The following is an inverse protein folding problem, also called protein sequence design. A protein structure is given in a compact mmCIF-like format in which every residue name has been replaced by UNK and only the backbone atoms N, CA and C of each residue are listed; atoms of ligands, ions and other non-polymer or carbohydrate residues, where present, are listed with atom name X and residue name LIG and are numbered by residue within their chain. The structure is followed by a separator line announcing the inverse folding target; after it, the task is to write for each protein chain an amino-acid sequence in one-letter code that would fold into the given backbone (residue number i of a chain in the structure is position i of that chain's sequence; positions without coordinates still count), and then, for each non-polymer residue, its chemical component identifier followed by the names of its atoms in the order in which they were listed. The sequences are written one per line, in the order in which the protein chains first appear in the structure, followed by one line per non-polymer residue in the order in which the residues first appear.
data_IF_618832976221
#
_entry.id   IF_618832976221
#
_cell.length_a   1.000
_cell.length_b   1.000
_cell.length_c   1.000
_cell.angle_alpha   90.00
_cell.angle_beta   90.00
_cell.angle_gamma   90.00
#
_symmetry.space_group_name_H-M   'P 1'
#
loop_
_entity.id
_entity.type
_entity.pdbx_description
1 polymer ?
#
# COMPACT_ATOMS: atom_id res chain seq x y z
N UNK A 1 3.94 -19.67 1.84
CA UNK A 1 3.47 -17.78 1.59
C UNK A 1 4.22 -17.47 0.06
N UNK A 2 5.69 -17.77 -0.57
CA UNK A 2 5.91 -17.39 -1.39
C UNK A 2 5.41 -18.20 -2.60
N UNK A 3 5.21 -19.29 -2.39
CA UNK A 3 4.42 -19.94 -3.82
C UNK A 3 2.80 -19.85 -3.97
N UNK A 4 1.92 -18.84 -2.46
CA UNK A 4 0.60 -18.14 -3.09
C UNK A 4 0.48 -16.55 -3.37
N UNK A 5 2.05 -15.86 -2.94
CA UNK A 5 2.43 -14.76 -3.65
C UNK A 5 2.65 -15.08 -5.19
N UNK A 6 3.29 -15.52 -5.34
CA UNK A 6 3.41 -15.73 -7.22
C UNK A 6 2.34 -16.29 -7.38
N UNK A 7 1.19 -17.23 -7.39
CA UNK A 7 0.03 -17.50 -7.97
C UNK A 7 -0.93 -16.64 -7.91
N UNK A 8 -1.28 -15.21 -6.91
CA UNK A 8 -1.83 -14.16 -7.23
C UNK A 8 -1.66 -13.28 -8.05
N UNK A 9 -0.11 -12.87 -8.48
CA UNK A 9 0.22 -11.99 -9.11
C UNK A 9 0.43 -12.78 -10.88
N UNK A 10 0.04 -14.02 -10.56
CA UNK A 10 0.87 -14.55 -11.92
C UNK A 10 -1.12 -14.89 -12.72
N UNK A 11 -2.27 -14.40 -11.69
CA UNK A 11 -3.55 -14.15 -12.08
C UNK A 11 -4.02 -13.14 -11.42
N UNK A 12 -3.89 -12.08 -11.48
CA UNK A 12 -3.82 -10.51 -10.74
C UNK A 12 -5.34 -10.63 -10.69
N UNK A 13 -6.10 -11.00 -9.24
CA UNK A 13 -7.26 -10.86 -8.91
C UNK A 13 -7.43 -10.23 -7.31
N UNK A 14 -6.01 -9.19 -7.18
CA UNK A 14 -5.44 -8.39 -5.59
C UNK A 14 -6.97 -7.50 -5.56
N UNK A 15 -7.61 -6.80 -6.40
CA UNK A 15 -8.70 -6.02 -6.49
C UNK A 15 -9.79 -5.93 -6.76
N UNK A 16 -11.11 -5.41 -6.60
CA UNK A 16 -12.40 -5.62 -7.29
C UNK A 16 -12.43 -5.52 -9.23
N UNK A 17 -10.94 -5.00 -9.36
CA UNK A 17 -11.12 -4.80 -11.03
C UNK A 17 -10.68 -6.09 -11.55
N UNK A 18 -10.41 -7.47 -11.10
CA UNK A 18 -9.76 -8.13 -11.37
C UNK A 18 -9.08 -8.24 -12.90
N UNK A 19 -7.82 -8.09 -13.12
CA UNK A 19 -7.36 -8.23 -13.99
C UNK A 19 -6.72 -9.17 -14.93
N UNK A 20 -6.33 -10.18 -14.26
CA UNK A 20 -5.92 -11.59 -14.40
C UNK A 20 -5.56 -11.69 -15.36
N UNK A 21 -4.18 -10.48 -14.88
CA UNK A 21 -2.73 -9.94 -16.09
C UNK A 21 -2.10 -10.67 -15.35
N UNK A 22 -1.15 -11.39 -16.15
CA UNK A 22 0.76 -12.11 -15.50
C UNK A 22 1.60 -11.25 -14.98
N UNK A 23 1.27 -10.26 -13.76
CA UNK A 23 2.34 -9.13 -13.34
C UNK A 23 3.77 -9.51 -12.82
N UNK A 24 3.77 -10.79 -12.91
CA UNK A 24 5.09 -11.93 -13.03
C UNK A 24 5.88 -11.59 -14.25
N UNK A 25 5.40 -11.86 -15.22
CA UNK A 25 6.39 -11.47 -16.36
C UNK A 25 6.32 -10.05 -17.27
N UNK A 26 5.94 -9.51 -16.13
CA UNK A 26 6.11 -7.63 -16.52
C UNK A 26 4.48 -7.55 -16.80
N UNK A 27 3.76 -8.15 -16.98
CA UNK A 27 2.24 -7.22 -17.98
C UNK A 27 1.77 -6.57 -16.47
N UNK A 28 0.86 -5.07 -16.76
CA UNK A 28 0.15 -4.45 -15.99
C UNK A 28 -1.06 -4.50 -16.35
N UNK A 29 -1.88 -4.31 -14.66
CA UNK A 29 -3.18 -4.24 -15.19
C UNK A 29 -3.92 -2.75 -15.02
N UNK A 30 -5.23 -2.53 -14.68
CA UNK A 30 -5.66 -1.09 -14.44
C UNK A 30 -4.91 -0.61 -13.83
N UNK A 31 -4.29 -1.10 -12.28
CA UNK A 31 -3.07 0.15 -11.59
C UNK A 31 -2.00 0.38 -12.29
N UNK A 32 -1.83 0.25 -13.38
CA UNK A 32 -0.34 0.27 -14.08
C UNK A 32 0.80 -0.80 -13.67
N UNK A 33 0.87 -1.26 -13.00
CA UNK A 33 1.93 -1.58 -11.60
C UNK A 33 1.84 -3.27 -12.53
N UNK A 34 3.67 -3.36 -12.27
CA UNK A 34 3.70 -4.95 -12.48
C UNK A 34 4.04 -5.53 -10.99
N UNK A 35 4.61 -6.54 -10.75
CA UNK A 35 4.89 -7.42 -9.40
C UNK A 35 6.24 -6.67 -8.54
N UNK A 36 6.52 -5.51 -9.18
CA UNK A 36 7.83 -4.84 -8.44
C UNK A 36 7.12 -3.46 -7.85
N UNK A 37 7.28 -3.60 -6.44
CA UNK A 37 6.83 -2.56 -5.42
C UNK A 37 7.23 -0.96 -6.18
N UNK A 38 6.43 -0.50 -6.47
CA UNK A 38 6.82 1.30 -6.68
C UNK A 38 6.31 1.82 -5.64
N UNK A 39 7.69 3.03 -5.14
CA UNK A 39 7.45 3.80 -3.86
C UNK A 39 7.73 5.27 -4.50
N UNK A 40 6.52 6.23 -4.34
CA UNK A 40 6.11 7.65 -4.95
C UNK A 40 7.19 8.33 -3.71
N UNK A 41 7.17 8.20 -2.60
CA UNK A 41 7.64 9.08 -1.91
C UNK A 41 7.45 7.88 -0.37
N UNK A 42 8.39 8.58 0.61
CA UNK A 42 8.28 7.86 2.20
C UNK A 42 9.10 9.29 2.98
N UNK A 43 8.14 9.48 3.66
CA UNK A 43 8.28 10.62 4.41
C UNK A 43 7.33 10.83 5.71
N UNK A 44 7.56 11.64 6.78
CA UNK A 44 7.35 12.12 7.60
C UNK A 44 5.85 12.98 6.84
N UNK A 45 4.50 12.70 7.08
CA UNK A 45 3.41 13.40 6.77
C UNK A 45 2.23 13.94 8.14
N UNK A 46 2.70 15.01 8.16
CA UNK A 46 2.30 15.99 9.77
C UNK A 46 0.34 16.17 9.05
N UNK A 47 0.14 15.84 8.35
CA UNK A 47 -1.01 16.47 7.84
C UNK A 47 -2.44 15.06 7.81
N UNK A 48 -1.97 14.16 8.41
CA UNK A 48 -3.12 13.10 8.26
C UNK A 48 -3.78 13.17 9.14
N UNK A 49 -5.18 12.80 9.58
CA UNK A 49 -5.83 12.70 10.87
C UNK A 49 -4.99 13.00 12.43
N UNK A 50 -5.54 13.82 13.20
CA UNK A 50 -4.86 14.26 14.09
C UNK A 50 -4.13 12.97 15.01
N UNK A 51 -5.06 11.97 15.34
CA UNK A 51 -5.05 10.64 15.79
C UNK A 51 -3.86 10.12 15.26
N UNK A 52 -3.60 10.09 14.16
CA UNK A 52 -2.17 9.42 13.52
C UNK A 52 -1.16 10.06 13.48
N UNK A 53 -1.22 11.65 13.21
CA UNK A 53 -0.58 12.25 12.77
C UNK A 53 0.63 12.70 14.41
N UNK A 54 -0.22 12.73 15.32
CA UNK A 54 -0.06 13.15 16.48
C UNK A 54 1.31 14.44 16.40
N UNK A 55 2.37 14.48 17.14
CA UNK A 55 3.22 16.01 17.22
C UNK A 55 4.33 15.30 16.48
N UNK A 56 4.15 14.48 15.85
CA UNK A 56 6.23 13.92 15.45
C UNK A 56 6.18 13.75 13.86
N UNK A 57 4.34 13.16 13.80
CA UNK A 57 3.81 13.13 12.15
C UNK A 57 3.72 11.57 12.04
N UNK A 58 2.68 11.35 10.88
CA UNK A 58 2.72 9.74 10.02
C UNK A 58 3.95 9.29 9.33
N UNK A 59 4.68 8.26 9.66
CA UNK A 59 5.49 7.71 8.80
C UNK A 59 4.97 7.26 7.48
N UNK A 60 4.88 8.06 6.14
CA UNK A 60 3.68 8.14 5.22
C UNK A 60 4.43 7.31 4.25
N UNK A 61 4.20 6.35 3.04
CA UNK A 61 4.93 5.35 2.65
C UNK A 61 3.71 5.52 1.25
N UNK A 62 3.83 6.49 -0.31
CA UNK A 62 3.22 6.48 -0.76
C UNK A 62 3.43 5.27 -2.07
N UNK A 63 2.28 4.18 -2.18
CA UNK A 63 2.74 3.50 -3.56
C UNK A 63 2.37 4.25 -5.05
N UNK A 64 3.28 4.07 -5.63
CA UNK A 64 2.77 4.68 -7.01
C UNK A 64 1.46 3.52 -7.75
N UNK A 65 0.82 3.94 -8.65
CA UNK A 65 -0.67 3.17 -9.66
C UNK A 65 -1.92 3.41 -8.34
N UNK A 66 -2.77 3.37 -9.11
CA UNK A 66 -3.82 3.08 -8.01
C UNK A 66 -4.98 2.20 -8.94
N UNK A 67 -5.49 1.37 -8.09
CA UNK A 67 -7.04 0.52 -8.70
C UNK A 67 -8.21 1.56 -9.31
N UNK A 68 -8.28 2.62 -7.94
CA UNK A 68 -9.52 3.15 -8.79
C UNK A 68 -9.11 4.30 -9.46
N UNK A 69 -8.16 5.03 -9.19
CA UNK A 69 -7.86 6.14 -9.76
C UNK A 69 -8.84 7.13 -10.20
N UNK A 70 -9.40 7.77 -9.12
CA UNK A 70 -10.06 9.08 -9.05
C UNK A 70 -10.14 10.09 -10.07
N UNK A 71 -10.79 10.35 -10.50
CA UNK A 71 -10.89 12.09 -11.82
C UNK A 71 -10.15 12.94 -10.21
N UNK A 72 -10.53 13.14 -9.45
CA UNK A 72 -10.29 14.21 -8.72
C UNK A 72 -9.03 13.66 -7.53
N UNK A 73 -8.85 12.55 -7.81
CA UNK A 73 -7.61 12.78 -7.39
C UNK A 73 -6.13 14.00 -6.43
N UNK A 74 -6.41 14.23 -5.67
CA UNK A 74 -4.79 15.04 -5.31
C UNK A 74 -3.61 14.72 -5.51
N UNK A 75 -3.68 13.09 -5.44
CA UNK A 75 -1.79 12.69 -5.99
C UNK A 75 -2.16 11.96 -7.59
N UNK A 76 -2.96 12.97 -8.64
CA UNK A 76 -3.18 12.07 -9.91
C UNK A 76 -1.73 11.21 -10.17
N UNK A 77 -0.40 12.49 -10.39
CA UNK A 77 0.32 11.77 -10.60
C UNK A 77 1.13 10.58 -10.59
N UNK A 78 0.67 10.18 -8.95
CA UNK A 78 1.54 8.94 -8.25
C UNK A 78 0.01 8.03 -8.49
N UNK A 79 -1.38 8.50 -8.41
CA UNK A 79 -1.65 7.11 -8.91
C UNK A 79 -1.68 6.93 -9.92
N UNK A 80 -1.07 7.69 -11.55
CA UNK A 80 -1.21 7.37 -12.92
C UNK A 80 0.36 6.31 -12.86
N UNK A 81 1.24 5.92 -11.89
CA UNK A 81 2.35 5.31 -11.64
C UNK A 81 3.64 6.33 -12.07
N UNK A 82 3.38 7.48 -12.83
CA UNK A 82 3.76 8.10 -13.07
C UNK A 82 5.64 8.47 -12.31
N UNK A 83 4.83 8.93 -11.47
CA UNK A 83 6.21 8.98 -10.30
C UNK A 83 6.55 7.66 -9.31
N UNK A 84 7.96 7.92 -8.80
CA UNK A 84 8.54 6.94 -7.74
C UNK A 84 9.62 5.79 -8.30
N UNK A 85 10.19 5.19 -7.78
CA UNK A 85 10.93 4.19 -8.00
C UNK A 85 10.90 2.95 -7.54
N UNK A 86 10.91 2.06 -8.24
CA UNK A 86 11.05 0.21 -8.09
C UNK A 86 11.83 -0.11 -6.93
N UNK A 87 11.20 -0.49 -6.07
CA UNK A 87 12.14 -0.88 -4.75
C UNK A 87 12.11 -2.64 -4.70
N UNK A 88 13.01 -2.76 -3.59
CA UNK A 88 13.30 -4.14 -3.56
C UNK A 88 12.71 -4.30 -1.94
N UNK A 89 12.10 -5.63 -1.72
CA UNK A 89 11.31 -6.05 -0.39
C UNK A 89 12.13 -5.31 0.58
N UNK A 90 13.43 -5.56 0.94
CA UNK A 90 15.01 -5.40 1.75
C UNK A 90 15.00 -3.66 1.80
N UNK A 91 14.87 -3.03 0.81
CA UNK A 91 14.94 -1.55 0.24
C UNK A 91 13.42 -1.22 1.42
N UNK A 92 12.39 -1.70 1.34
CA UNK A 92 10.81 -1.49 1.73
C UNK A 92 10.73 -1.29 3.37
N UNK A 93 11.62 -2.59 3.56
CA UNK A 93 11.83 -2.99 5.16
C UNK A 93 12.62 -1.36 5.69
N UNK A 94 14.14 -1.23 4.81
CA UNK A 94 14.87 -0.17 5.44
C UNK A 94 13.88 0.65 5.87
N UNK A 95 13.22 1.29 4.38
CA UNK A 95 11.69 2.58 4.49
C UNK A 95 11.21 2.80 6.04
N UNK A 96 10.72 1.64 6.63
CA UNK A 96 10.38 1.78 7.33
C UNK A 96 11.02 1.99 8.66
N UNK A 97 11.88 1.82 8.75
CA UNK A 97 12.68 1.55 9.85
C UNK A 97 13.34 2.85 10.16
N UNK A 98 13.96 3.76 8.54
CA UNK A 98 14.04 4.82 8.69
C UNK A 98 13.11 6.23 9.02
N UNK A 99 11.81 5.47 8.69
CA UNK A 99 10.68 6.46 9.43
C UNK A 99 10.60 6.55 10.99
N UNK A 100 10.85 5.02 11.21
CA UNK A 100 11.31 5.18 13.00
C UNK A 100 11.97 5.82 13.26
N UNK A 101 13.21 6.00 12.94
CA UNK A 101 14.88 6.67 13.31
C UNK A 101 13.95 8.66 13.12
N UNK A 102 13.17 8.74 12.34
CA UNK A 102 12.83 10.34 11.80
C UNK A 102 11.71 10.20 13.06
N UNK A 103 11.45 9.27 14.02
CA UNK A 103 10.22 9.50 15.06
C UNK A 103 8.91 9.40 14.71
N UNK A 104 8.74 8.95 13.30
CA UNK A 104 7.06 8.75 13.19
C UNK A 104 6.69 8.13 14.09
N UNK A 105 5.22 8.43 14.20
CA UNK A 105 4.21 7.47 15.29
C UNK A 105 3.85 6.17 14.91
N UNK A 106 3.82 5.91 13.41
CA UNK A 106 3.38 4.77 12.42
C UNK A 106 4.08 4.68 11.55
N UNK A 107 3.94 3.65 10.82
CA UNK A 107 4.07 3.36 9.26
C UNK A 107 2.59 3.14 8.78
N UNK A 108 2.65 4.45 7.94
CA UNK A 108 1.03 4.58 6.93
C UNK A 108 1.18 4.49 5.86
N UNK A 109 0.97 3.37 4.93
CA UNK A 109 1.02 2.59 3.94
C UNK A 109 -0.62 3.43 3.06
N UNK A 110 0.34 4.25 1.84
CA UNK A 110 -0.63 4.76 1.66
C UNK A 110 -1.42 4.13 0.21
N UNK A 111 -2.29 4.35 -0.13
CA UNK A 111 -2.60 3.23 -1.20
C UNK A 111 -2.13 2.08 -1.84
N UNK A 112 -2.11 0.83 -1.06
CA UNK A 112 -1.26 -0.17 -0.60
C UNK A 112 -1.75 -1.40 -1.50
N UNK A 113 -3.09 -1.52 -1.83
CA UNK A 113 -4.43 -2.25 -2.58
C UNK A 113 -2.99 -3.56 -3.79
N UNK A 114 -2.42 -3.07 -3.87
CA UNK A 114 -2.15 -3.62 -5.39
C UNK A 114 -0.57 -3.63 -5.34
N UNK A 115 -0.16 -3.78 -3.81
CA UNK A 115 0.84 -4.59 -3.34
C UNK A 115 1.02 -5.67 -2.06
N UNK A 116 -0.45 -5.79 -1.68
CA UNK A 116 -0.86 -6.56 -0.76
C UNK A 116 -0.09 -7.63 -0.42
N UNK A 117 0.40 -8.14 -1.33
CA UNK A 117 1.17 -9.51 -0.69
C UNK A 117 2.83 -9.64 -0.30
N UNK A 118 3.17 -8.39 -1.26
CA UNK A 118 4.70 -7.51 -0.86
C UNK A 118 5.05 -7.35 -0.17
N UNK A 119 3.53 -6.50 0.63
CA UNK A 119 3.54 -5.49 1.84
C UNK A 119 3.40 -6.42 2.96
N UNK A 120 2.66 -7.10 2.80
CA UNK A 120 2.36 -8.71 3.48
C UNK A 120 4.11 -9.18 4.38
N UNK A 121 5.01 -9.41 3.24
CA UNK A 121 5.90 -10.12 3.57
C UNK A 121 7.15 -8.90 3.75
N UNK A 122 7.09 -7.68 3.64
CA UNK A 122 7.98 -6.56 3.90
C UNK A 122 7.62 -6.45 5.37
N UNK A 123 5.74 -6.22 6.31
CA UNK A 123 5.87 -6.06 7.06
C UNK A 123 6.30 -7.63 8.42
N UNK A 124 6.03 -8.59 7.64
CA UNK A 124 6.30 -9.78 8.45
C UNK A 124 8.49 -9.74 8.65
N UNK A 125 8.77 -9.26 7.61
CA UNK A 125 10.21 -9.27 7.81
C UNK A 125 10.34 -7.96 8.54
N UNK A 126 10.05 -6.88 8.49
CA UNK A 126 10.04 -5.90 9.67
C UNK A 126 9.71 -6.35 11.26
N UNK A 127 8.57 -7.02 11.83
CA UNK A 127 8.20 -7.45 12.85
C UNK A 127 9.17 -8.57 13.26
N UNK A 128 9.58 -9.36 12.77
CA UNK A 128 11.27 -10.43 12.93
C UNK A 128 12.08 -9.37 13.35
N UNK A 129 12.82 -8.38 12.75
CA UNK A 129 13.54 -7.19 12.89
C UNK A 129 13.04 -6.38 14.04
N UNK A 130 12.08 -6.44 15.03
CA UNK A 130 11.80 -5.53 15.80
C UNK A 130 10.71 -4.37 15.83
N UNK A 131 10.26 -3.89 14.23
CA UNK A 131 9.53 -2.84 14.23
C UNK A 131 7.85 -3.31 15.18
N UNK A 132 8.53 -1.71 16.26
CA UNK A 132 7.10 -2.23 17.26
C UNK A 132 5.97 -0.53 16.65
N UNK A 133 6.41 -0.10 15.68
CA UNK A 133 5.44 1.21 15.48
C UNK A 133 4.29 0.45 14.92
N UNK A 134 2.79 1.15 15.42
CA UNK A 134 1.82 0.69 14.44
C UNK A 134 1.67 0.93 13.26
N UNK A 135 1.12 0.15 12.51
CA UNK A 135 0.82 0.22 10.96
C UNK A 135 -0.79 0.17 10.52
N UNK A 136 -0.44 1.79 9.83
CA UNK A 136 -1.40 2.43 9.08
C UNK A 136 -1.87 1.34 7.88
N UNK A 137 -2.64 1.17 7.34
CA UNK A 137 -3.68 0.96 5.76
C UNK A 137 -4.12 1.93 5.41
N UNK A 138 -3.92 3.17 4.85
CA UNK A 138 -4.71 3.78 4.58
C UNK A 138 -5.36 3.80 3.07
N UNK A 139 -6.48 3.36 2.73
CA UNK A 139 -7.20 2.69 1.64
C UNK A 139 -7.78 3.48 0.74
N UNK A 140 -8.17 3.47 -0.53
CA UNK A 140 -9.79 3.90 -1.17
C UNK A 140 -10.83 3.17 -0.96
N UNK A 141 -10.71 2.16 -0.03
CA UNK A 141 -12.03 1.07 0.69
C UNK A 141 -12.10 0.22 -0.74
N UNK A 142 -11.54 0.38 -2.09
CA UNK A 142 -11.60 -0.45 -3.18
C UNK A 142 -10.95 -2.02 -2.90
N UNK A 143 -11.36 -2.78 -2.04
CA UNK A 143 -10.87 -3.91 -2.19
C UNK A 143 -10.92 -5.41 -2.00
N UNK A 144 -10.38 -6.48 -2.08
CA UNK A 144 -10.79 -7.31 -2.15
C UNK A 144 -10.80 -8.02 -0.68
N UNK A 145 -11.53 -9.00 0.03
CA UNK A 145 -11.93 -9.33 1.35
C UNK A 145 -11.01 -10.34 1.41
N UNK A 146 -10.99 -11.42 0.82
CA UNK A 146 -9.73 -12.31 0.30
C UNK A 146 -8.08 -11.69 0.62
N UNK A 147 -8.02 -10.69 -0.19
CA UNK A 147 -6.80 -9.94 -0.54
C UNK A 147 -6.31 -9.26 1.27
N UNK A 148 -7.26 -8.40 1.66
CA UNK A 148 -7.17 -8.34 3.08
C UNK A 148 -6.67 -9.23 4.28
N UNK A 149 -7.01 -10.42 4.09
CA UNK A 149 -6.87 -11.75 4.71
C UNK A 149 -5.48 -12.23 5.13
N UNK A 150 -4.71 -11.35 3.56
CA UNK A 150 -3.65 -11.49 3.38
C UNK A 150 -2.51 -10.71 4.63
N UNK A 151 -3.04 -9.53 5.15
CA UNK A 151 -2.52 -8.71 6.18
C UNK A 151 -3.54 -9.33 7.97
N UNK A 152 -3.79 -10.11 8.30
CA UNK A 152 -4.24 -10.45 9.11
C UNK A 152 -3.39 -10.37 10.10
N UNK A 153 -3.14 -9.79 11.45
CA UNK A 153 -2.64 -9.74 12.51
C UNK A 153 -1.02 -8.79 12.05
N UNK A 154 -0.69 -8.01 10.94
CA UNK A 154 -0.18 -7.31 10.64
C UNK A 154 -0.38 -5.71 10.49
N UNK A 155 -1.45 -5.69 10.18
CA UNK A 155 -1.84 -3.78 10.37
C UNK A 155 -3.06 -3.60 11.74
N UNK A 156 -2.64 -2.67 12.43
CA UNK A 156 -2.64 -2.28 13.58
C UNK A 156 -4.02 -1.27 13.52
N UNK A 157 -4.53 -0.61 12.25
CA UNK A 157 -5.42 0.97 11.96
C UNK A 157 -5.39 0.46 10.36
N UNK A 158 -6.38 0.36 10.35
CA UNK A 158 -7.25 0.73 9.13
C UNK A 158 -7.82 2.01 9.07
N UNK A 159 -7.40 3.19 7.73
CA UNK A 159 -8.09 4.49 7.20
C UNK A 159 -8.72 4.06 6.03
N UNK A 160 -10.18 3.72 6.12
CA UNK A 160 -10.93 3.28 4.79
C UNK A 160 -11.80 4.72 4.13
N UNK A 161 -11.36 5.28 3.08
CA UNK A 161 -12.20 6.33 2.50
C UNK A 161 -13.49 5.91 2.40
N UNK A 162 -14.27 7.02 2.24
CA UNK A 162 -15.68 6.93 1.93
C UNK A 162 -15.61 8.09 0.65
N UNK A 163 -15.92 7.53 -0.64
CA UNK A 163 -15.82 8.46 -1.10
C UNK A 163 -17.05 8.55 -2.38
N UNK A 164 -17.69 8.11 -2.07
CA UNK A 164 -19.19 8.40 -2.24
C UNK A 164 -20.36 7.77 -2.07
N UNK A 165 -21.49 8.29 -1.75
CA UNK A 165 -22.51 7.99 -1.00
C UNK A 165 -23.58 7.31 -1.76
N UNK A 166 -23.65 7.86 -2.85
CA UNK A 166 -24.78 7.15 -4.02
C UNK A 166 -23.49 5.57 -4.18
N UNK A 167 -24.83 4.39 -4.17
CA UNK A 167 -23.78 2.69 -4.79
C UNK A 167 -24.03 3.31 -6.27
N UNK A 168 -24.55 4.28 -7.07
CA UNK A 168 -24.37 4.82 -8.32
C UNK A 168 -23.46 5.38 -8.97
N UNK A 169 -22.62 5.85 -7.83
CA UNK A 169 -21.59 5.97 -8.36
C UNK A 169 -20.35 5.73 -8.05
N UNK A 170 -20.52 4.25 -6.75
CA UNK A 170 -19.47 3.85 -6.79
C UNK A 170 -18.85 2.69 -7.76
#
# INVERSE_FOLDING_TARGET
RQDTESCILADCSLCPRNCHVDRTAGKTGYCGMDQKVKTARAALHMWEEPCISGVNGSGAVFFSGCPLRCVYCQNHSIALGNIGKAVTLDRLVDIFFELKEKGAHNINLVTPTHYVPQIAEALLRARNKRLELPVVYNTSSYENVETLKLLDGLIDIYLPDFKYYSPELA
#
